data_IF_643096645937
#
_entry.id   IF_643096645937
#
_cell.length_a   1.000
_cell.length_b   1.000
_cell.length_c   1.000
_cell.angle_alpha   90.00
_cell.angle_beta   90.00
_cell.angle_gamma   90.00
#
_symmetry.space_group_name_H-M   'P 1'
#
loop_
_entity.id
_entity.type
_entity.pdbx_description
1 polymer ?
#
# COMPACT_ATOMS: atom_id res chain seq x y z
N UNK A 1 -6.18 41.74 -27.73
CA UNK A 1 -6.04 40.85 -28.87
C UNK A 1 -4.97 39.83 -28.28
N UNK A 2 -5.23 39.03 -27.06
CA UNK A 2 -4.96 37.61 -27.09
C UNK A 2 -4.37 36.95 -27.83
N UNK A 3 -3.15 36.47 -26.55
CA UNK A 3 -2.48 35.60 -26.92
C UNK A 3 -3.15 34.34 -26.57
N UNK A 4 -2.84 33.64 -27.48
CA UNK A 4 -3.57 31.82 -27.63
C UNK A 4 -2.53 30.88 -27.11
N UNK A 5 -2.58 30.95 -26.23
CA UNK A 5 -1.72 29.61 -25.37
C UNK A 5 -2.41 28.50 -24.58
N UNK A 6 -3.30 27.21 -24.83
CA UNK A 6 -3.74 26.57 -23.89
C UNK A 6 -2.84 25.18 -24.59
N UNK A 7 -1.65 25.13 -23.57
CA UNK A 7 -0.61 23.72 -23.84
C UNK A 7 -1.70 22.80 -22.98
N UNK A 8 -1.95 21.41 -23.42
CA UNK A 8 -2.18 20.16 -23.13
C UNK A 8 -1.97 20.04 -21.94
N UNK A 9 -3.43 19.74 -21.21
CA UNK A 9 -3.71 19.18 -19.87
C UNK A 9 -2.54 18.43 -20.12
N UNK A 10 -1.11 17.80 -19.19
CA UNK A 10 -0.46 17.12 -19.44
C UNK A 10 -0.80 15.84 -18.74
N UNK A 11 -0.08 14.60 -19.98
CA UNK A 11 -1.19 13.59 -19.30
C UNK A 11 -0.78 12.52 -17.73
N UNK A 12 -0.30 13.49 -17.23
CA UNK A 12 0.00 13.34 -15.53
C UNK A 12 -0.70 12.89 -14.86
N UNK A 13 -1.86 13.67 -14.81
CA UNK A 13 -3.55 13.22 -14.14
C UNK A 13 -3.96 11.96 -13.96
N UNK A 14 -3.34 10.91 -14.97
CA UNK A 14 -4.27 9.64 -15.75
C UNK A 14 -3.44 8.49 -15.53
N UNK A 15 -2.20 8.36 -15.33
CA UNK A 15 -1.48 7.12 -15.49
C UNK A 15 -1.46 6.28 -14.42
N UNK A 16 -2.86 5.98 -13.49
CA UNK A 16 -2.68 5.12 -12.97
C UNK A 16 -1.79 3.72 -13.33
N UNK A 17 -0.74 3.17 -12.48
CA UNK A 17 -0.30 1.86 -12.75
C UNK A 17 -1.58 0.97 -12.40
N UNK A 18 -1.00 -0.32 -13.43
CA UNK A 18 -1.91 -1.68 -13.31
C UNK A 18 -1.84 -1.88 -11.75
N UNK A 19 -0.93 -2.16 -10.85
CA UNK A 19 -1.14 -2.42 -9.57
C UNK A 19 -2.46 -1.27 -8.64
N UNK A 20 -1.87 0.30 -8.56
CA UNK A 20 -2.78 0.83 -8.75
C UNK A 20 -4.56 0.79 -8.72
N UNK A 21 -4.56 0.29 -10.25
CA UNK A 21 -6.18 -0.13 -10.98
C UNK A 21 -6.57 -1.32 -9.99
N UNK A 22 -5.58 -2.10 -9.52
CA UNK A 22 -6.00 -3.38 -9.41
C UNK A 22 -6.26 -3.24 -7.81
N UNK A 23 -5.57 -2.50 -7.02
CA UNK A 23 -5.76 -2.44 -5.38
C UNK A 23 -7.42 -1.52 -5.35
N UNK A 24 -7.41 -0.51 -6.71
CA UNK A 24 -8.99 0.28 -6.00
C UNK A 24 -10.29 -0.73 -6.46
N UNK A 25 -9.94 -1.46 -7.62
CA UNK A 25 -10.71 -2.98 -7.86
C UNK A 25 -11.49 -3.50 -6.57
N UNK A 26 -10.15 -4.07 -6.27
CA UNK A 26 -10.09 -5.06 -5.50
C UNK A 26 -11.03 -4.42 -3.97
N UNK A 27 -10.83 -3.14 -3.87
CA UNK A 27 -11.30 -2.30 -2.56
C UNK A 27 -12.82 -2.20 -3.06
N UNK A 28 -12.78 -1.75 -4.17
CA UNK A 28 -14.54 -1.56 -4.45
C UNK A 28 -15.49 -2.87 -4.23
N UNK A 29 -14.64 -3.88 -4.82
CA UNK A 29 -15.06 -5.73 -4.32
C UNK A 29 -15.62 -5.49 -2.40
N UNK A 30 -14.13 -5.32 -2.06
CA UNK A 30 -14.17 -5.23 -0.62
C UNK A 30 -15.09 -4.53 0.06
N UNK A 31 -15.37 -3.59 -0.19
CA UNK A 31 -16.86 -2.53 0.54
C UNK A 31 -18.02 -3.03 -0.16
N UNK A 32 -18.10 -3.39 -0.96
CA UNK A 32 -19.46 -4.02 -1.72
C UNK A 32 -19.52 -5.20 -0.68
N UNK A 33 -18.83 -6.07 -0.96
CA UNK A 33 -18.84 -7.52 0.29
C UNK A 33 -18.94 -7.09 1.78
N UNK A 34 -18.30 -5.98 2.20
CA UNK A 34 -18.54 -5.40 3.68
C UNK A 34 -17.15 -6.05 4.45
N UNK A 35 -16.47 -6.15 3.41
CA UNK A 35 -15.17 -6.89 3.87
C UNK A 35 -14.25 -5.54 4.70
N UNK A 36 -14.32 -4.75 5.89
CA UNK A 36 -13.86 -3.64 6.57
C UNK A 36 -12.56 -4.50 6.72
N UNK A 37 -11.98 -5.18 6.59
CA UNK A 37 -10.65 -5.69 7.36
C UNK A 37 -9.93 -5.52 5.73
N UNK A 38 -9.93 -6.31 4.54
CA UNK A 38 -9.86 -5.96 3.56
C UNK A 38 -10.14 -4.74 2.83
N UNK A 39 -10.69 -3.75 3.32
CA UNK A 39 -11.32 -2.36 2.81
C UNK A 39 -10.09 -1.52 3.72
N UNK A 40 -9.47 -1.93 4.68
CA UNK A 40 -8.64 -1.11 5.53
C UNK A 40 -7.43 -1.22 4.79
N UNK A 41 -7.12 -2.66 4.99
CA UNK A 41 -5.18 -3.44 4.05
C UNK A 41 -5.47 -2.41 2.76
N UNK A 42 -6.36 -2.85 2.22
CA UNK A 42 -6.09 -2.16 0.16
C UNK A 42 -5.90 -0.51 0.67
N UNK A 43 -6.90 0.32 1.26
CA UNK A 43 -6.29 1.15 1.56
C UNK A 43 -4.90 1.88 1.76
N UNK A 44 -4.69 0.80 3.04
CA UNK A 44 -3.10 1.24 3.43
C UNK A 44 -2.26 1.42 2.40
N UNK A 45 -2.13 -0.13 1.48
CA UNK A 45 -1.21 0.16 0.51
C UNK A 45 -1.60 1.05 -0.66
N UNK A 46 -2.52 1.70 -0.65
CA UNK A 46 -3.29 3.30 -1.92
C UNK A 46 -1.94 3.84 -1.38
N UNK A 47 -2.26 4.09 0.17
CA UNK A 47 -2.10 5.32 0.37
C UNK A 47 -0.64 5.60 0.88
N UNK A 48 0.17 4.36 0.94
CA UNK A 48 1.73 3.85 0.56
C UNK A 48 2.26 4.36 -0.20
N UNK A 49 1.34 3.84 -1.41
CA UNK A 49 1.92 4.37 -2.75
C UNK A 49 1.80 6.16 -2.75
N UNK A 50 0.96 6.29 -2.82
CA UNK A 50 0.64 8.10 -2.50
C UNK A 50 1.23 8.60 -1.89
N UNK A 51 1.99 7.89 -0.63
CA UNK A 51 2.78 8.79 0.43
C UNK A 51 3.99 8.72 -0.49
N UNK A 52 4.41 7.69 -0.92
CA UNK A 52 5.69 7.48 -1.86
C UNK A 52 5.81 8.81 -3.01
N UNK A 53 4.97 8.86 -3.52
CA UNK A 53 5.01 9.64 -4.66
C UNK A 53 5.50 11.02 -4.02
N UNK A 54 4.61 11.63 -2.71
CA UNK A 54 4.43 12.86 -2.57
C UNK A 54 5.33 13.51 -1.84
N UNK A 55 6.86 12.69 -1.36
CA UNK A 55 7.25 12.95 -0.24
C UNK A 55 8.95 12.76 -0.42
N UNK A 56 9.57 13.71 -0.29
CA UNK A 56 10.86 13.71 0.61
C UNK A 56 10.69 13.79 2.14
N UNK A 57 10.62 12.64 3.01
CA UNK A 57 10.40 12.11 4.32
C UNK A 57 10.39 13.47 5.31
N UNK A 58 9.03 14.09 5.83
CA UNK A 58 8.85 15.14 6.60
C UNK A 58 7.49 14.23 7.67
N UNK A 59 8.10 13.97 8.78
CA UNK A 59 7.31 13.36 9.65
C UNK A 59 6.09 14.24 9.99
N UNK A 60 5.11 13.05 9.80
CA UNK A 60 3.66 13.11 9.45
C UNK A 60 2.89 11.74 9.99
N UNK A 61 3.28 11.80 11.22
CA UNK A 61 1.84 10.77 12.26
C UNK A 61 0.90 10.71 11.83
N UNK A 62 0.47 9.46 11.29
CA UNK A 62 -0.87 8.60 10.73
C UNK A 62 -1.86 8.29 11.95
N UNK A 63 -2.81 8.46 11.79
CA UNK A 63 -3.97 8.04 13.08
C UNK A 63 -3.51 6.66 13.46
N UNK A 64 -2.70 6.75 15.08
CA UNK A 64 -2.94 5.83 15.60
C UNK A 64 -4.48 5.80 16.33
N UNK A 65 -4.90 4.05 15.63
CA UNK A 65 -5.81 3.40 16.41
C UNK A 65 -5.14 2.43 16.48
N UNK A 66 -5.11 2.22 18.05
CA UNK A 66 -4.94 0.58 18.71
C UNK A 66 -3.95 1.39 19.90
N UNK A 67 -3.90 0.85 21.29
CA UNK A 67 -2.91 1.32 22.48
C UNK A 67 -1.67 -0.12 22.02
N UNK A 68 -0.53 0.65 22.35
CA UNK A 68 0.92 0.33 22.63
C UNK A 68 1.55 -0.03 21.19
N UNK A 69 1.76 1.03 20.93
CA UNK A 69 3.27 0.64 19.91
C UNK A 69 4.55 1.38 20.90
N UNK A 70 5.17 0.32 21.45
CA UNK A 70 6.51 0.04 22.38
C UNK A 70 7.52 -1.00 21.30
N UNK A 71 8.22 -0.33 20.37
CA UNK A 71 8.82 -1.22 19.55
C UNK A 71 9.14 -0.27 18.11
N UNK A 72 10.23 0.72 18.02
CA UNK A 72 10.82 1.26 17.23
C UNK A 72 11.38 -0.09 16.89
N UNK A 73 11.09 -0.51 15.31
CA UNK A 73 12.43 -1.23 14.51
C UNK A 73 12.07 -0.45 13.23
N UNK A 74 13.15 0.73 13.26
CA UNK A 74 13.77 0.74 11.82
C UNK A 74 13.65 0.32 10.75
N UNK A 75 12.88 0.79 9.33
CA UNK A 75 12.47 0.78 8.51
C UNK A 75 12.72 1.86 7.80
N UNK A 76 14.28 2.40 8.07
CA UNK A 76 14.87 3.16 7.14
C UNK A 76 15.46 2.51 5.97
N UNK A 77 14.86 2.81 5.19
CA UNK A 77 14.84 2.23 3.98
C UNK A 77 14.20 2.46 2.40
N UNK A 78 13.46 4.27 2.84
CA UNK A 78 12.90 4.94 1.95
C UNK A 78 13.09 6.51 2.14
N UNK A 79 14.04 6.87 2.77
CA UNK A 79 14.25 8.32 3.14
C UNK A 79 15.21 9.13 2.12
N UNK A 80 15.10 9.32 0.67
CA UNK A 80 16.08 9.13 -0.23
C UNK A 80 15.43 9.24 -1.27
N UNK A 81 13.58 9.56 -2.28
CA UNK A 81 13.30 9.24 -3.22
C UNK A 81 12.70 11.16 -3.23
N UNK A 82 13.89 11.66 -4.65
CA UNK A 82 13.29 12.79 -5.09
C UNK A 82 11.70 12.45 -5.72
N UNK A 83 11.08 13.57 -5.73
CA UNK A 83 9.62 12.88 -6.93
C UNK A 83 9.62 12.55 -7.73
N UNK A 84 10.44 11.35 -7.86
CA UNK A 84 9.98 10.55 -9.46
C UNK A 84 8.92 9.46 -9.42
N UNK A 85 8.35 9.95 -10.65
CA UNK A 85 7.12 9.15 -10.98
C UNK A 85 8.05 7.23 -10.86
N UNK A 86 6.69 7.07 -9.45
CA UNK A 86 7.20 5.34 -9.29
C UNK A 86 7.20 4.83 -10.47
N UNK A 87 8.33 3.47 -10.81
CA UNK A 87 8.08 2.66 -11.49
C UNK A 87 7.71 1.48 -11.16
N UNK A 88 7.14 0.78 -11.99
CA UNK A 88 6.09 -0.65 -11.92
C UNK A 88 6.94 -1.25 -10.37
N UNK A 89 8.53 -1.27 -10.89
CA UNK A 89 9.48 -1.97 -9.50
C UNK A 89 8.73 -1.54 -8.63
N UNK A 90 9.42 0.04 -8.24
CA UNK A 90 9.37 0.55 -6.98
C UNK A 90 7.91 0.41 -6.36
N UNK A 91 6.82 0.78 -6.95
CA UNK A 91 5.48 0.08 -6.51
C UNK A 91 4.95 -1.08 -5.54
N UNK A 92 5.79 -2.04 -6.73
CA UNK A 92 5.87 -3.69 -6.24
C UNK A 92 7.06 -3.76 -5.13
N UNK A 93 8.13 -3.06 -4.51
CA UNK A 93 8.75 -2.89 -3.84
C UNK A 93 7.75 -2.61 -2.80
N UNK A 94 7.44 -1.09 -2.52
CA UNK A 94 6.96 -0.22 -1.62
C UNK A 94 5.79 -1.61 -0.97
N UNK A 95 4.62 -2.20 -1.99
CA UNK A 95 3.52 -3.01 -1.32
C UNK A 95 4.14 -4.58 -0.58
N UNK A 96 5.59 -5.42 -1.54
CA UNK A 96 6.50 -5.97 -1.08
C UNK A 96 6.53 -5.63 0.75
N UNK A 97 6.77 -3.96 1.12
CA UNK A 97 7.30 -4.14 2.48
C UNK A 97 6.57 -3.66 3.42
N UNK A 98 5.01 -4.16 3.06
CA UNK A 98 3.70 -3.88 3.27
C UNK A 98 3.57 -5.48 3.78
N UNK A 99 3.81 -6.14 3.05
CA UNK A 99 3.44 -7.49 3.29
C UNK A 99 4.81 -8.05 3.95
N UNK A 100 6.08 -7.69 4.13
CA UNK A 100 6.75 -8.22 4.78
C UNK A 100 6.50 -7.30 6.66
N UNK A 101 5.89 -6.49 6.03
CA UNK A 101 5.82 -5.88 7.77
C UNK A 101 4.54 -6.59 8.66
N UNK A 102 3.66 -6.70 7.77
CA UNK A 102 2.47 -7.95 8.31
C UNK A 102 2.77 -8.95 8.54
N UNK A 103 4.05 -10.12 8.00
CA UNK A 103 4.65 -11.35 8.24
C UNK A 103 5.36 -11.25 9.66
N UNK A 104 5.74 -9.97 9.92
CA UNK A 104 6.33 -9.83 11.12
C UNK A 104 5.19 -9.08 12.30
N UNK A 105 4.52 -9.03 12.09
CA UNK A 105 2.88 -8.22 12.87
C UNK A 105 2.67 -9.61 13.24
N UNK A 106 1.93 -10.58 12.69
CA UNK A 106 1.82 -11.93 12.57
C UNK A 106 2.78 -12.62 13.68
N UNK A 107 3.83 -13.17 13.21
CA UNK A 107 4.68 -13.39 14.22
C UNK A 107 5.11 -12.98 15.58
N UNK A 108 5.27 -11.55 15.50
CA UNK A 108 5.33 -11.00 17.06
C UNK A 108 3.77 -11.16 17.67
N UNK A 109 2.56 -11.00 16.88
CA UNK A 109 1.22 -11.15 17.63
C UNK A 109 1.62 -12.85 18.24
N UNK A 110 2.03 -13.73 17.18
CA UNK A 110 1.15 -14.77 17.91
C UNK A 110 2.53 -15.77 18.97
N UNK A 111 3.49 -14.91 19.04
CA UNK A 111 4.45 -14.89 20.33
C UNK A 111 4.10 -14.04 21.63
N UNK A 112 2.92 -13.41 21.09
CA UNK A 112 2.30 -12.61 22.18
C UNK A 112 1.24 -13.26 22.81
N UNK A 113 0.80 -14.56 22.21
CA UNK A 113 -0.50 -14.81 22.53
C UNK A 113 -1.75 -14.74 22.07
N UNK A 114 -1.66 -13.79 20.98
CA UNK A 114 -2.56 -12.68 20.52
C UNK A 114 -3.40 -13.50 19.14
N UNK A 115 -3.84 -14.63 18.90
CA UNK A 115 -3.86 -15.50 17.97
C UNK A 115 -5.06 -14.99 17.01
N UNK A 116 -5.72 -14.14 17.60
CA UNK A 116 -6.84 -13.15 16.42
C UNK A 116 -5.81 -11.81 15.58
N UNK A 117 -4.53 -11.64 16.18
CA UNK A 117 -4.07 -10.17 15.64
C UNK A 117 -3.23 -10.93 14.68
N UNK A 118 -2.44 -11.71 14.96
CA UNK A 118 -1.78 -12.81 13.94
C UNK A 118 -2.62 -13.05 12.89
N UNK A 119 -3.77 -14.25 13.21
CA UNK A 119 -4.72 -14.39 12.20
C UNK A 119 -4.96 -13.27 11.26
N UNK A 120 -5.13 -11.94 11.66
CA UNK A 120 -5.79 -10.78 10.92
C UNK A 120 -4.16 -10.23 10.14
N UNK A 121 -3.64 -10.21 10.76
CA UNK A 121 -2.61 -9.73 10.13
C UNK A 121 -1.93 -10.71 8.53
N UNK A 122 -1.78 -12.22 9.07
CA UNK A 122 -1.63 -13.07 8.12
C UNK A 122 -2.53 -12.79 6.78
N UNK A 123 -3.81 -12.90 7.19
CA UNK A 123 -4.66 -12.57 5.92
C UNK A 123 -4.36 -11.39 5.65
N UNK A 124 -3.95 -10.42 5.71
CA UNK A 124 -3.95 -9.13 5.19
C UNK A 124 -2.80 -9.23 4.20
N UNK A 125 -1.84 -9.79 4.97
CA UNK A 125 -0.28 -10.36 3.96
C UNK A 125 -0.91 -11.32 2.61
N UNK A 126 -1.75 -12.24 3.10
CA UNK A 126 -1.64 -12.81 1.92
C UNK A 126 -2.75 -12.35 0.77
N UNK A 127 -3.40 -11.14 0.88
CA UNK A 127 -4.13 -10.73 0.29
C UNK A 127 -3.46 -9.48 -0.78
N UNK A 128 -2.62 -9.10 -0.34
CA UNK A 128 -1.67 -8.01 -0.70
C UNK A 128 -0.36 -8.80 -1.21
N UNK A 129 -0.18 -9.68 -1.24
CA UNK A 129 0.14 -10.89 -2.18
C UNK A 129 -0.42 -11.17 -3.06
N UNK A 130 -1.42 -12.30 -2.85
CA UNK A 130 -2.20 -12.16 -4.21
C UNK A 130 -2.73 -10.61 -5.16
N UNK A 131 -2.87 -9.85 -4.26
CA UNK A 131 -2.92 -8.70 -5.47
C UNK A 131 -1.65 -8.62 -6.68
N UNK A 132 -0.39 -8.98 -5.86
CA UNK A 132 1.24 -8.65 -6.70
C UNK A 132 1.02 -9.98 -7.49
N UNK A 133 0.71 -11.26 -7.46
CA UNK A 133 0.55 -12.69 -8.26
C UNK A 133 -0.70 -12.24 -9.49
N UNK A 134 -1.56 -11.48 -9.02
CA UNK A 134 -2.90 -11.44 -10.37
C UNK A 134 -2.23 -10.46 -11.00
N UNK A 135 -0.95 -9.62 -10.27
CA UNK A 135 -0.50 -8.76 -11.98
C UNK A 135 0.29 -9.52 -12.89
N UNK A 136 1.15 -10.67 -12.71
CA UNK A 136 1.90 -11.15 -13.20
C UNK A 136 1.59 -12.10 -14.71
N UNK A 137 0.01 -12.51 -13.83
CA UNK A 137 -0.77 -13.20 -15.33
C UNK A 137 -1.02 -14.76 -14.46
N UNK A 138 -0.31 -15.05 -13.32
CA UNK A 138 0.08 -16.54 -12.45
C UNK A 138 -1.60 -16.77 -12.07
N UNK A 139 -2.60 -17.06 -13.05
CA UNK A 139 -3.93 -17.68 -12.91
C UNK A 139 -3.55 -19.00 -12.42
N UNK A 140 -3.40 -19.20 -10.85
CA UNK A 140 -3.39 -21.31 -10.53
C UNK A 140 -4.90 -21.30 -11.71
N UNK A 141 -4.55 -22.75 -12.35
CA UNK A 141 -5.23 -23.27 -13.32
C UNK A 141 -6.48 -24.16 -12.06
#
# INVERSE_FOLDING_TARGET
MARKAADGIPSWVMTSSRLRATLRSRLTVALRERDRAAAATLRSAIAALDNAEAVPTGDGRGPVTSAHVAGAAIGVGAAEADRLLLTDGDEREIVGDEIRGLIEAERLYAVAGEAVRASEAGRAAALLDDVLAGLDGTSPT
#
